data_IF_771328994670
#
_entry.id   IF_771328994670
#
_cell.length_a   1.000
_cell.length_b   1.000
_cell.length_c   1.000
_cell.angle_alpha   90.00
_cell.angle_beta   90.00
_cell.angle_gamma   90.00
#
_symmetry.space_group_name_H-M   'P 1'
#
loop_
_entity.id
_entity.type
_entity.pdbx_description
1 polymer ?
#
# COMPACT_ATOMS: atom_id res chain seq x y z
N UNK A 1 18.92 10.66 0.56
CA UNK A 1 18.65 11.38 1.98
C UNK A 1 17.68 10.76 2.74
N UNK A 2 17.66 11.22 4.43
CA UNK A 2 17.17 10.33 5.32
C UNK A 2 16.21 11.11 6.14
N UNK A 3 14.76 10.61 6.20
CA UNK A 3 13.69 11.26 7.04
C UNK A 3 13.62 10.41 8.04
N UNK A 4 13.29 11.25 9.13
CA UNK A 4 13.18 10.35 10.24
C UNK A 4 11.47 10.38 10.83
N UNK A 5 10.02 9.47 10.76
CA UNK A 5 9.56 9.17 11.12
C UNK A 5 9.07 8.67 12.70
N UNK A 6 7.93 9.24 13.42
CA UNK A 6 7.95 8.96 14.92
C UNK A 6 7.14 7.66 14.52
N UNK A 7 6.93 6.73 15.98
CA UNK A 7 6.12 5.61 14.91
C UNK A 7 6.05 5.01 17.06
N UNK A 8 4.59 4.79 16.76
CA UNK A 8 4.51 4.05 18.33
C UNK A 8 4.61 2.77 18.56
N UNK A 9 5.13 2.04 19.17
CA UNK A 9 5.53 0.37 19.20
C UNK A 9 5.53 0.70 20.66
N UNK A 10 5.18 -0.93 20.87
CA UNK A 10 4.77 -1.11 22.69
C UNK A 10 6.88 -1.02 23.46
N UNK A 11 6.39 -0.95 24.45
CA UNK A 11 7.55 -0.58 25.59
C UNK A 11 8.80 -1.95 25.30
N UNK A 12 8.54 -2.99 25.47
CA UNK A 12 9.53 -4.21 25.47
C UNK A 12 10.22 -4.30 24.29
N UNK A 13 9.22 -3.82 22.70
CA UNK A 13 10.35 -3.62 21.59
C UNK A 13 11.00 -2.40 21.46
N UNK A 14 10.69 -1.43 22.16
CA UNK A 14 11.44 0.17 22.11
C UNK A 14 12.60 -0.50 23.11
N UNK A 15 12.58 -0.94 24.13
CA UNK A 15 13.84 -1.11 25.09
C UNK A 15 14.94 -2.58 24.30
N UNK A 16 14.18 -3.17 23.57
CA UNK A 16 14.83 -4.15 22.67
C UNK A 16 16.03 -3.32 21.68
N UNK A 17 14.73 -2.43 20.84
CA UNK A 17 15.75 -2.00 19.88
C UNK A 17 16.41 -0.76 20.13
N UNK A 18 16.28 -0.02 21.57
CA UNK A 18 17.14 0.85 21.80
C UNK A 18 18.61 0.12 22.77
N UNK A 19 18.49 -0.78 23.68
CA UNK A 19 19.22 -1.40 23.58
C UNK A 19 20.44 -2.59 23.02
N UNK A 20 19.84 -2.22 21.29
CA UNK A 20 20.66 -3.52 20.34
C UNK A 20 21.82 -2.61 19.87
N UNK A 21 22.82 -3.16 19.38
CA UNK A 21 24.01 -2.55 18.91
C UNK A 21 23.98 -1.46 17.38
N UNK A 22 24.60 -0.63 17.40
CA UNK A 22 24.18 0.56 16.52
C UNK A 22 24.35 0.02 14.78
N UNK A 23 24.86 -1.29 14.89
CA UNK A 23 24.96 -2.25 13.70
C UNK A 23 23.23 -2.49 13.40
N UNK A 24 23.29 -2.81 14.50
CA UNK A 24 21.92 -3.92 14.95
C UNK A 24 20.51 -2.91 14.75
N UNK A 25 20.44 -2.10 15.18
CA UNK A 25 19.73 -1.14 14.82
C UNK A 25 19.58 -0.59 13.37
N UNK A 26 21.11 -0.05 12.89
CA UNK A 26 20.38 0.22 11.09
C UNK A 26 20.12 -0.79 10.30
N UNK A 27 20.26 -2.45 10.40
CA UNK A 27 19.95 -3.37 10.04
C UNK A 27 18.31 -3.58 9.89
N UNK A 28 17.76 -3.54 11.68
CA UNK A 28 16.53 -3.39 11.62
C UNK A 28 15.54 -2.30 11.38
N UNK A 29 16.33 -0.79 10.99
CA UNK A 29 15.78 0.39 10.39
C UNK A 29 15.92 0.17 8.71
N UNK A 30 16.58 -0.74 8.13
CA UNK A 30 16.20 -0.95 6.76
C UNK A 30 15.46 -2.02 6.22
N UNK A 31 15.46 -3.46 7.29
CA UNK A 31 14.15 -4.28 7.35
C UNK A 31 13.02 -3.34 7.37
N UNK A 32 12.83 -2.51 8.52
CA UNK A 32 11.47 -2.03 8.58
C UNK A 32 10.97 -0.84 7.49
N UNK A 33 12.11 -0.45 6.65
CA UNK A 33 11.67 0.20 5.41
C UNK A 33 11.51 -0.55 4.16
N UNK A 34 11.59 -1.59 4.55
CA UNK A 34 11.22 -2.77 3.23
C UNK A 34 9.75 -3.55 3.63
N UNK A 35 9.45 -3.36 4.87
CA UNK A 35 8.54 -3.92 5.21
C UNK A 35 7.15 -3.21 4.69
N UNK A 36 7.74 -1.81 5.48
CA UNK A 36 6.79 -0.36 5.16
C UNK A 36 6.72 -0.01 3.31
N UNK A 37 7.38 -0.53 2.65
CA UNK A 37 6.98 -0.41 0.98
C UNK A 37 6.82 -1.46 0.22
N UNK A 38 6.48 -3.11 1.03
CA UNK A 38 5.55 -3.61 0.87
C UNK A 38 4.03 -3.42 0.88
N UNK A 39 3.55 -2.28 2.15
CA UNK A 39 2.24 -2.27 1.62
C UNK A 39 1.94 -1.35 0.76
N UNK A 40 2.85 -1.04 -0.38
CA UNK A 40 2.87 -0.25 -1.78
C UNK A 40 2.47 -1.13 -2.33
N UNK A 41 3.23 -2.23 -2.36
CA UNK A 41 3.35 -3.67 -3.15
C UNK A 41 2.31 -4.57 -3.28
N UNK A 42 1.39 -3.87 -1.73
CA UNK A 42 -0.04 -5.18 -1.40
C UNK A 42 -0.68 -5.05 -2.34
N UNK A 43 -1.78 -6.09 -3.43
CA UNK A 43 -2.63 -5.57 -4.42
C UNK A 43 -3.36 -4.75 -3.69
N UNK A 44 -3.39 -3.68 -4.81
CA UNK A 44 -4.42 -2.37 -4.90
C UNK A 44 -6.29 -3.17 -4.17
N UNK A 45 -6.27 -2.75 -3.45
CA UNK A 45 -7.29 -2.98 -2.84
C UNK A 45 -8.52 -3.48 -4.03
N UNK A 46 -9.17 -4.42 -3.78
CA UNK A 46 -10.37 -4.89 -5.07
C UNK A 46 -11.07 -3.79 -5.78
N UNK A 47 -11.16 -2.63 -4.97
CA UNK A 47 -11.83 -1.36 -5.14
C UNK A 47 -10.74 -0.38 -6.05
N UNK A 48 -9.74 -0.42 -5.69
CA UNK A 48 -9.05 0.41 -6.60
C UNK A 48 -8.54 -0.54 -7.71
N UNK A 49 -8.42 -1.35 -8.39
CA UNK A 49 -8.34 -2.21 -9.50
C UNK A 49 -9.91 -2.57 -10.13
N UNK A 50 -10.84 -2.20 -9.14
CA UNK A 50 -12.33 -1.88 -9.72
C UNK A 50 -11.98 -0.45 -10.51
N UNK A 51 -12.05 0.61 -10.09
CA UNK A 51 -11.68 1.61 -10.11
C UNK A 51 -10.49 2.00 -11.36
N UNK A 52 -9.60 1.58 -12.01
CA UNK A 52 -8.49 1.06 -12.90
C UNK A 52 -9.23 0.80 -13.92
N UNK A 53 -9.85 -0.04 -13.58
CA UNK A 53 -10.72 -1.29 -15.08
C UNK A 53 -11.85 -0.14 -15.38
N UNK A 54 -13.13 0.32 -14.53
CA UNK A 54 -13.89 1.22 -14.85
C UNK A 54 -13.31 2.66 -15.62
N UNK A 55 -12.28 3.18 -15.25
CA UNK A 55 -12.12 4.20 -15.84
C UNK A 55 -11.21 3.52 -17.34
N UNK A 56 -10.23 2.76 -17.51
CA UNK A 56 -9.66 2.10 -18.99
C UNK A 56 -11.01 1.99 -19.74
N UNK A 57 -12.13 1.17 -19.17
CA UNK A 57 -12.97 0.99 -19.87
C UNK A 57 -14.02 2.21 -20.47
N UNK A 58 -14.17 3.45 -19.57
CA UNK A 58 -14.59 4.42 -19.98
C UNK A 58 -13.63 5.26 -20.79
N UNK A 59 -12.55 5.68 -20.87
CA UNK A 59 -11.30 5.69 -21.86
C UNK A 59 -11.53 4.95 -23.09
N UNK A 60 -12.28 3.92 -23.40
CA UNK A 60 -12.17 2.77 -24.54
C UNK A 60 -13.55 3.18 -24.80
N UNK A 61 -14.22 3.90 -24.73
CA UNK A 61 -16.18 4.09 -24.87
C UNK A 61 -17.06 3.53 -24.73
N UNK A 62 -16.77 2.45 -23.39
CA UNK A 62 -17.61 2.22 -22.57
C UNK A 62 -18.48 2.99 -21.56
N UNK A 63 -19.31 3.76 -21.58
CA UNK A 63 -19.87 4.65 -21.35
C UNK A 63 -20.83 4.29 -20.17
N UNK A 64 -20.95 5.04 -19.13
CA UNK A 64 -21.95 4.42 -18.23
C UNK A 64 -23.45 4.09 -19.05
N UNK A 65 -23.79 4.65 -19.99
CA UNK A 65 -24.95 4.67 -20.46
C UNK A 65 -25.00 3.19 -21.32
N UNK A 66 -23.65 2.89 -22.06
CA UNK A 66 -23.65 1.63 -22.58
C UNK A 66 -23.36 0.20 -22.24
N UNK A 67 -23.01 0.84 -20.57
CA UNK A 67 -22.78 -0.30 -19.41
C UNK A 67 -24.38 -0.67 -18.66
N UNK A 68 -25.10 -0.06 -18.80
CA UNK A 68 -26.36 0.41 -18.19
C UNK A 68 -27.19 -0.40 -19.45
N UNK A 69 -26.96 -0.20 -20.78
CA UNK A 69 -27.48 -1.52 -22.03
C UNK A 69 -27.24 -2.77 -21.52
N UNK A 70 -25.59 -2.70 -21.40
CA UNK A 70 -25.36 -4.35 -21.36
C UNK A 70 -26.03 -5.15 -20.62
N UNK A 71 -26.08 -4.07 -19.25
CA UNK A 71 -26.49 -4.96 -17.93
C UNK A 71 -27.89 -5.24 -17.60
N UNK A 72 -28.70 -4.21 -18.47
CA UNK A 72 -30.24 -4.43 -19.00
C UNK A 72 -30.95 -4.58 -19.86
N UNK A 73 -30.06 -5.65 -21.09
CA UNK A 73 -30.06 -6.43 -22.06
C UNK A 73 -31.12 -7.75 -22.18
N UNK A 74 -31.26 -8.02 -20.37
CA UNK A 74 -32.22 -9.03 -20.74
C UNK A 74 -33.79 -8.72 -21.05
#
# INVERSE_FOLDING_TARGET
MTTTINMEIDETTANIYTAAPAEDRNRLSVLWGVLIREYQAAPSSLGKLMDEIGNKAEERGLTAEELESILHAG
#
